data_IF_016249467044
#
_entry.id   IF_016249467044
#
_cell.length_a   1.000
_cell.length_b   1.000
_cell.length_c   1.000
_cell.angle_alpha   90.00
_cell.angle_beta   90.00
_cell.angle_gamma   90.00
#
_symmetry.space_group_name_H-M   'P 1'
#
loop_
_entity.id
_entity.type
_entity.pdbx_description
1 polymer ?
#
# COMPACT_ATOMS: atom_id res chain seq x y z
N UNK A 1 2.42 -14.77 -6.31
CA UNK A 1 3.37 -13.77 -6.02
C UNK A 1 3.78 -13.59 -4.91
N UNK A 2 4.71 -13.01 -4.38
CA UNK A 2 5.65 -12.93 -3.65
C UNK A 2 5.41 -11.75 -2.44
N UNK A 3 5.68 -11.68 -0.60
CA UNK A 3 5.22 -10.73 0.20
C UNK A 3 5.40 -9.63 -0.50
N UNK A 4 6.89 -8.81 -1.22
CA UNK A 4 7.04 -7.85 -1.44
C UNK A 4 5.87 -7.44 -2.58
N UNK A 5 5.75 -8.06 -3.91
CA UNK A 5 4.64 -7.55 -4.34
C UNK A 5 3.11 -7.74 -3.99
N UNK A 6 2.82 -8.46 -3.20
CA UNK A 6 1.48 -8.13 -2.61
C UNK A 6 1.19 -6.77 -1.66
N UNK A 7 2.25 -6.65 -0.97
CA UNK A 7 2.09 -5.38 -0.13
C UNK A 7 2.30 -4.01 -0.85
N UNK A 8 3.52 -4.30 -2.05
CA UNK A 8 4.05 -3.05 -3.49
C UNK A 8 2.54 -2.48 -3.62
N UNK A 9 1.64 -3.76 -4.16
CA UNK A 9 0.55 -3.48 -4.72
C UNK A 9 -0.86 -3.27 -4.28
N UNK A 10 -0.69 -3.13 -3.15
CA UNK A 10 -1.76 -3.07 -2.09
C UNK A 10 -2.96 -4.50 -2.16
N UNK A 11 -2.34 -5.31 -1.88
CA UNK A 11 -2.74 -6.69 -2.01
C UNK A 11 -3.84 -7.19 -3.61
N UNK A 12 -3.84 -6.37 -4.45
CA UNK A 12 -4.05 -6.17 -5.77
C UNK A 12 -4.69 -5.84 -6.31
N UNK A 13 -4.81 -4.04 -5.05
CA UNK A 13 -5.69 -2.82 -5.83
C UNK A 13 -5.18 -1.96 -7.36
N UNK A 14 -3.46 -2.20 -6.98
CA UNK A 14 -3.01 -1.81 -8.07
C UNK A 14 -2.69 -2.24 -9.71
N UNK A 15 -3.86 -3.35 -9.56
CA UNK A 15 -3.67 -4.02 -10.96
C UNK A 15 -5.48 -3.39 -11.73
N UNK A 16 -5.99 -2.90 -10.84
CA UNK A 16 -7.35 -2.26 -11.20
C UNK A 16 -7.37 -1.26 -12.14
N UNK A 17 -8.20 -1.17 -12.83
CA UNK A 17 -8.05 -0.10 -14.04
C UNK A 17 -9.48 0.90 -13.79
N UNK A 18 -9.34 1.76 -14.23
CA UNK A 18 -8.57 2.16 -15.25
C UNK A 18 -6.95 3.46 -14.21
N UNK A 19 -7.22 3.70 -12.99
CA UNK A 19 -6.46 4.61 -12.17
C UNK A 19 -6.05 3.36 -10.94
N UNK A 20 -5.16 2.41 -11.23
CA UNK A 20 -4.70 2.10 -9.85
C UNK A 20 -4.73 2.64 -8.70
N UNK A 21 -3.77 4.36 -8.54
CA UNK A 21 -3.70 4.43 -7.63
C UNK A 21 -5.38 5.10 -6.57
N UNK A 22 -5.82 5.64 -7.65
CA UNK A 22 -7.53 5.49 -6.71
C UNK A 22 -8.51 4.54 -6.39
N UNK A 23 -7.55 3.39 -6.99
CA UNK A 23 -8.33 2.26 -6.05
C UNK A 23 -7.02 1.60 -4.87
N UNK A 24 -6.34 2.08 -4.78
CA UNK A 24 -5.15 2.17 -3.70
C UNK A 24 -5.68 2.79 -2.72
N UNK A 25 -5.84 4.04 -2.88
CA UNK A 25 -6.23 5.24 -1.70
C UNK A 25 -8.19 4.93 -1.27
N UNK A 26 -8.77 4.01 -1.94
CA UNK A 26 -10.05 3.50 -2.23
C UNK A 26 -9.81 2.31 -1.20
N UNK A 27 -9.00 1.56 -1.21
CA UNK A 27 -8.76 0.62 -0.62
C UNK A 27 -8.28 0.99 1.01
N UNK A 28 -6.91 2.12 1.13
CA UNK A 28 -6.54 2.51 2.02
C UNK A 28 -7.72 3.53 2.81
N UNK A 29 -8.21 4.27 2.25
CA UNK A 29 -9.32 4.73 2.99
C UNK A 29 -10.27 3.37 3.43
N UNK A 30 -11.00 2.84 3.18
CA UNK A 30 -11.93 1.76 3.43
C UNK A 30 -11.55 0.83 4.50
N UNK A 31 -9.93 0.49 4.68
CA UNK A 31 -8.90 0.12 5.18
C UNK A 31 -9.24 0.85 7.00
N UNK A 32 -8.78 1.97 6.89
CA UNK A 32 -7.93 3.40 7.70
C UNK A 32 -9.69 3.45 8.62
N UNK A 33 -10.59 3.29 7.82
CA UNK A 33 -12.09 3.79 8.35
C UNK A 33 -12.21 2.86 9.27
N UNK A 34 -12.26 1.41 9.21
CA UNK A 34 -12.59 -0.26 9.47
C UNK A 34 -11.37 0.12 10.56
N UNK A 35 -10.56 0.22 10.92
CA UNK A 35 -9.63 0.44 11.67
C UNK A 35 -9.47 1.22 12.95
N UNK A 36 -9.75 2.55 12.22
CA UNK A 36 -10.33 3.87 13.47
C UNK A 36 -11.38 3.21 14.00
N UNK A 37 -12.66 2.74 13.33
CA UNK A 37 -13.99 2.69 13.91
C UNK A 37 -14.12 1.45 15.22
N UNK A 38 -12.95 0.58 14.93
CA UNK A 38 -12.74 -1.11 15.50
C UNK A 38 -11.89 -0.83 16.56
N UNK A 39 -10.55 -0.45 16.28
CA UNK A 39 -9.44 0.26 17.33
C UNK A 39 -8.68 1.53 17.55
N UNK A 40 -9.67 2.22 17.19
CA UNK A 40 -9.19 3.76 17.59
C UNK A 40 -7.80 4.81 16.77
N UNK A 41 -8.19 5.67 17.18
CA UNK A 41 -6.99 6.84 16.44
C UNK A 41 -5.38 5.46 16.47
N UNK A 42 -5.07 5.55 17.90
CA UNK A 42 -3.89 4.85 17.68
C UNK A 42 -3.36 3.74 17.17
N UNK A 43 -4.38 3.04 16.76
CA UNK A 43 -4.73 1.75 16.27
C UNK A 43 -4.16 2.33 14.71
N UNK A 44 -5.04 3.31 14.05
CA UNK A 44 -4.62 3.64 12.83
C UNK A 44 -3.12 4.13 12.48
N UNK A 45 -2.86 5.34 13.75
CA UNK A 45 -1.38 5.59 13.52
C UNK A 45 -0.30 4.65 13.55
N UNK A 46 -0.45 3.25 14.35
CA UNK A 46 0.34 2.44 14.00
C UNK A 46 0.49 1.57 12.93
N UNK A 47 -1.20 1.26 12.23
CA UNK A 47 -1.22 0.81 11.21
C UNK A 47 -0.35 1.70 9.93
N UNK A 48 -0.82 3.47 9.84
CA UNK A 48 -0.40 3.52 8.59
C UNK A 48 1.74 3.83 8.59
N UNK A 49 1.95 4.01 10.42
CA UNK A 49 3.75 3.79 10.44
C UNK A 49 4.22 2.43 9.98
N UNK A 50 3.65 0.91 10.03
CA UNK A 50 3.59 -0.25 9.74
C UNK A 50 3.48 -0.16 8.07
N UNK A 51 2.65 0.49 7.48
CA UNK A 51 2.11 0.64 6.12
C UNK A 51 3.31 1.21 5.34
N UNK A 52 3.95 1.99 5.88
CA UNK A 52 4.88 2.85 5.59
C UNK A 52 6.49 2.05 5.30
N UNK A 53 6.33 1.56 6.57
CA UNK A 53 7.95 0.63 6.75
C UNK A 53 7.37 -0.79 5.66
N UNK A 54 6.77 -0.99 6.21
CA UNK A 54 6.49 -2.54 4.57
C UNK A 54 6.73 -1.67 3.24
N UNK A 55 5.85 -0.78 3.50
CA UNK A 55 6.35 -0.20 1.96
C UNK A 55 7.73 0.30 1.56
N UNK A 56 8.23 0.73 2.45
CA UNK A 56 9.55 0.85 1.99
C UNK A 56 10.49 -0.13 1.42
N UNK A 57 10.37 -1.19 2.76
CA UNK A 57 11.27 -2.43 2.17
C UNK A 57 10.22 -3.15 0.87
N UNK A 58 8.98 -3.03 0.74
CA UNK A 58 8.98 -3.73 -0.16
C UNK A 58 8.96 -3.11 -1.78
N UNK A 59 9.47 -1.71 -1.94
CA UNK A 59 9.38 -1.23 -3.08
C UNK A 59 11.00 -1.74 -3.17
N UNK A 60 11.28 -1.78 -2.25
CA UNK A 60 13.39 -2.01 -2.28
C UNK A 60 13.32 -3.24 -2.77
N UNK A 61 12.97 -4.63 -2.15
CA UNK A 61 12.82 -5.79 -3.02
C UNK A 61 12.00 -5.53 -3.97
N UNK A 62 10.68 -5.19 -4.77
CA UNK A 62 10.04 -5.59 -6.19
C UNK A 62 10.78 -4.31 -7.44
N UNK A 63 11.62 -3.12 -7.10
CA UNK A 63 12.63 -2.66 -7.85
C UNK A 63 13.84 -2.78 -7.77
N UNK A 64 14.56 -4.16 -6.89
CA UNK A 64 16.01 -4.54 -6.66
C UNK A 64 16.83 -4.62 -8.23
N UNK A 65 16.27 -5.00 -9.32
CA UNK A 65 16.27 -5.35 -9.90
C UNK A 65 16.52 -4.53 -11.17
N UNK A 66 15.31 -3.55 -11.11
CA UNK A 66 15.31 -2.38 -11.82
C UNK A 66 15.43 -0.84 -11.20
N UNK A 67 16.22 -0.43 -10.58
CA UNK A 67 15.50 0.73 -9.97
C UNK A 67 15.57 2.71 -10.86
N UNK A 68 14.73 2.91 -10.27
CA UNK A 68 14.05 4.10 -11.03
C UNK A 68 12.77 4.00 -11.44
N UNK A 69 12.49 2.30 -11.65
CA UNK A 69 11.04 2.11 -12.32
C UNK A 69 9.98 2.50 -11.48
N UNK A 70 9.09 3.49 -11.91
CA UNK A 70 7.74 3.63 -11.08
C UNK A 70 6.98 2.64 -12.15
N UNK A 71 6.29 1.27 -11.27
CA UNK A 71 5.33 0.76 -12.00
C UNK A 71 3.86 0.91 -11.82
N UNK A 72 2.90 1.24 -12.78
CA UNK A 72 2.04 2.58 -12.17
C UNK A 72 0.98 1.49 -10.98
N UNK A 73 1.30 -0.03 -11.13
CA UNK A 73 0.50 -1.07 -10.44
C UNK A 73 1.17 -0.85 -8.95
N UNK A 74 2.17 -0.39 -8.54
CA UNK A 74 3.31 -0.38 -7.03
C UNK A 74 1.92 0.98 -6.48
N UNK A 75 1.37 0.79 -5.53
CA UNK A 75 0.38 1.52 -4.76
C UNK A 75 0.57 2.00 -3.58
N UNK A 76 1.67 1.27 -3.06
CA UNK A 76 1.64 1.29 -1.59
C UNK A 76 1.59 2.72 -0.91
N UNK A 77 2.08 3.57 -1.59
CA UNK A 77 2.52 5.17 -1.39
C UNK A 77 1.12 5.24 -1.20
N UNK A 78 -0.13 5.81 -2.15
CA UNK A 78 -1.47 6.02 -2.12
C UNK A 78 -1.90 4.82 -0.75
N UNK A 79 -1.39 3.78 0.11
CA UNK A 79 -1.99 3.41 1.20
C UNK A 79 -0.87 3.81 2.35
N UNK A 80 0.08 4.23 2.15
CA UNK A 80 0.80 4.66 3.56
C UNK A 80 0.63 6.04 3.99
N UNK A 81 -0.05 6.91 2.60
CA UNK A 81 -0.62 8.47 2.28
C UNK A 81 -1.89 9.34 2.74
#
# INVERSE_FOLDING_TARGET
MNAARLIATGFGLGYLRPAPGTWGSLGALAAGLAIDWTLGFWALVAATVLATAAGFWACAEELRDRPGADPSEIVIDEIAG
#
